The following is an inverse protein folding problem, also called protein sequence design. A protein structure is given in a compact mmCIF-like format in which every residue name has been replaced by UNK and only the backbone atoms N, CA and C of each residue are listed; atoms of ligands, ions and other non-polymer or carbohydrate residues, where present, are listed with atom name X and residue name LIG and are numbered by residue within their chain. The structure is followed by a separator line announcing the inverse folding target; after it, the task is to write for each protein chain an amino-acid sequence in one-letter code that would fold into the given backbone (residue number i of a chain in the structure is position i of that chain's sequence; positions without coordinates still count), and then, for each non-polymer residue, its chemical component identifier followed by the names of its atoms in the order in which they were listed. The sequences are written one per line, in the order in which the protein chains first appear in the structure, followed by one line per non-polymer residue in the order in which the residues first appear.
data_IF_541189769903
#
_entry.id   IF_541189769903
#
_cell.length_a   1.000
_cell.length_b   1.000
_cell.length_c   1.000
_cell.angle_alpha   90.00
_cell.angle_beta   90.00
_cell.angle_gamma   90.00
#
_symmetry.space_group_name_H-M   'P 1'
#
loop_
_entity.id
_entity.type
_entity.pdbx_description
1 polymer ?
#
# COMPACT_ATOMS: atom_id res chain seq x y z
N UNK A 1 -7.17 2.67 18.36
CA UNK A 1 -6.80 4.08 19.67
C UNK A 1 -7.91 4.91 19.26
N UNK A 2 -8.36 5.07 19.54
CA UNK A 2 -8.87 6.76 19.80
C UNK A 2 -8.41 8.02 20.54
N UNK A 3 -8.14 9.06 19.75
CA UNK A 3 -7.04 10.14 20.52
C UNK A 3 -8.22 11.00 21.07
N UNK A 4 -8.33 11.20 21.95
CA UNK A 4 -9.30 12.30 22.99
C UNK A 4 -9.12 13.75 23.01
N UNK A 5 -10.01 14.76 23.46
CA UNK A 5 -9.65 16.08 23.39
C UNK A 5 -8.65 15.89 25.05
N UNK A 6 -7.43 16.78 24.93
CA UNK A 6 -6.88 16.74 26.42
C UNK A 6 -7.47 17.11 27.63
N UNK A 7 -9.03 17.95 27.48
CA UNK A 7 -10.12 17.91 28.80
C UNK A 7 -10.43 16.73 29.47
N UNK A 8 -10.48 15.36 28.58
CA UNK A 8 -10.65 14.15 29.16
C UNK A 8 -9.96 13.35 30.02
N UNK A 9 -8.79 14.07 30.31
CA UNK A 9 -7.73 13.78 30.85
C UNK A 9 -7.14 12.30 30.67
N UNK A 10 -7.34 11.88 29.54
CA UNK A 10 -6.94 10.16 28.71
C UNK A 10 -6.27 10.75 27.31
N UNK A 11 -4.67 10.37 27.04
CA UNK A 11 -4.36 10.74 25.52
C UNK A 11 -5.54 9.82 25.08
N UNK A 12 -5.65 8.78 24.61
CA UNK A 12 -6.79 7.61 23.93
C UNK A 12 -7.15 6.55 24.44
N UNK A 13 -8.45 6.11 24.49
CA UNK A 13 -8.49 4.75 24.95
C UNK A 13 -9.46 3.63 24.11
N UNK A 14 -8.87 2.43 24.10
CA UNK A 14 -9.29 1.59 22.87
C UNK A 14 -10.69 1.19 22.67
N UNK A 15 -11.16 1.59 22.06
CA UNK A 15 -12.31 1.13 21.36
C UNK A 15 -12.93 -0.24 20.12
N UNK A 16 -13.85 -0.67 20.01
CA UNK A 16 -13.92 -1.72 19.46
C UNK A 16 -14.65 -0.69 18.45
N UNK A 17 -13.95 -0.74 17.02
CA UNK A 17 -13.95 -0.08 16.12
C UNK A 17 -15.06 -0.56 14.72
N UNK A 18 -15.58 -2.00 14.99
CA UNK A 18 -16.31 -2.45 13.86
C UNK A 18 -15.84 -3.97 14.07
N UNK A 19 -16.95 -4.93 13.28
CA UNK A 19 -16.61 -6.29 13.00
C UNK A 19 -16.03 -6.70 11.55
N UNK A 20 -14.55 -7.51 12.09
CA UNK A 20 -13.82 -7.66 10.66
C UNK A 20 -14.33 -9.54 10.37
N UNK A 21 -14.32 -9.53 9.02
CA UNK A 21 -14.58 -11.13 8.99
C UNK A 21 -13.52 -11.13 8.46
N UNK A 22 -12.96 -12.04 8.26
CA UNK A 22 -11.30 -12.95 7.66
C UNK A 22 -11.93 -14.66 7.18
N UNK A 23 -11.47 -14.57 6.07
CA UNK A 23 -11.65 -16.20 4.96
C UNK A 23 -10.17 -16.32 4.55
N UNK A 24 -10.20 -17.56 4.85
CA UNK A 24 -8.45 -18.22 4.30
C UNK A 24 -8.44 -19.50 4.36
N UNK A 25 -7.59 -19.41 3.16
CA UNK A 25 -7.17 -21.30 3.15
C UNK A 25 -5.48 -21.15 3.57
N UNK A 26 -5.40 -22.87 4.26
CA UNK A 26 -3.82 -22.60 4.68
C UNK A 26 -3.37 -24.00 3.96
N UNK A 27 -2.22 -24.30 3.38
CA UNK A 27 -1.78 -25.42 2.96
C UNK A 27 -0.45 -25.45 3.68
N UNK A 28 -0.39 -27.29 3.92
CA UNK A 28 1.44 -27.27 4.58
C UNK A 28 1.69 -28.87 3.74
N UNK A 29 2.29 -28.41 2.66
CA UNK A 29 2.66 -29.83 2.07
C UNK A 29 4.59 -30.06 2.64
N UNK A 30 4.63 -31.67 2.46
CA UNK A 30 6.04 -32.25 3.17
C UNK A 30 6.35 -33.06 2.24
N UNK A 31 7.52 -33.27 1.54
CA UNK A 31 7.94 -34.18 0.95
C UNK A 31 9.52 -34.80 0.78
N UNK A 32 9.53 -35.70 0.65
CA UNK A 32 11.49 -36.33 0.93
C UNK A 32 11.59 -37.11 -0.63
N UNK A 33 12.07 -36.05 -1.87
CA UNK A 33 12.22 -36.36 -2.83
C UNK A 33 13.54 -37.44 -2.65
N UNK A 34 14.50 -37.74 -1.75
CA UNK A 34 15.80 -38.62 -1.47
C UNK A 34 15.67 -39.18 -0.36
N UNK A 35 15.71 -40.42 -0.16
CA UNK A 35 16.42 -40.94 1.46
C UNK A 35 16.71 -42.15 0.84
N UNK A 36 17.89 -42.49 1.03
CA UNK A 36 19.00 -43.32 1.42
C UNK A 36 19.56 -43.81 2.66
N UNK A 37 19.55 -44.88 3.69
CA UNK A 37 19.82 -44.72 4.83
C UNK A 37 21.15 -45.48 4.76
N UNK A 38 21.51 -45.81 3.78
CA UNK A 38 23.26 -46.60 3.70
C UNK A 38 23.93 -46.14 3.27
N UNK A 39 23.51 -44.66 2.95
CA UNK A 39 24.92 -43.44 2.80
C UNK A 39 24.43 -42.13 3.83
N UNK A 40 23.45 -42.49 4.79
CA UNK A 40 23.08 -41.24 5.06
C UNK A 40 22.94 -40.06 4.56
N UNK A 41 21.63 -40.26 3.92
CA UNK A 41 21.15 -39.48 2.98
C UNK A 41 19.86 -38.86 2.67
N UNK A 42 19.52 -37.92 3.17
CA UNK A 42 18.11 -37.57 3.12
C UNK A 42 17.96 -36.11 2.25
N UNK A 43 17.17 -35.92 1.52
CA UNK A 43 16.64 -34.46 1.13
C UNK A 43 14.54 -34.29 1.79
N UNK A 44 14.57 -33.27 1.95
CA UNK A 44 13.40 -33.52 2.48
C UNK A 44 13.01 -31.72 2.05
N UNK A 45 11.90 -31.61 1.48
CA UNK A 45 10.69 -30.08 0.99
C UNK A 45 9.96 -30.15 1.53
N UNK A 46 9.69 -29.14 2.51
CA UNK A 46 8.39 -28.97 2.98
C UNK A 46 7.57 -27.16 1.95
N UNK A 47 6.61 -26.98 1.91
CA UNK A 47 6.16 -25.92 1.25
C UNK A 47 4.88 -25.81 2.45
N UNK A 48 4.87 -24.69 2.37
CA UNK A 48 3.71 -24.05 3.34
C UNK A 48 3.26 -22.73 2.31
N UNK A 49 1.74 -22.66 2.64
CA UNK A 49 1.18 -21.09 1.97
C UNK A 49 0.13 -20.86 2.51
N UNK A 50 -0.36 -19.53 2.76
CA UNK A 50 -2.14 -19.45 3.26
C UNK A 50 -2.11 -18.26 2.37
N UNK A 51 -3.50 -18.16 1.79
CA UNK A 51 -4.37 -17.27 1.16
C UNK A 51 -5.50 -16.15 1.90
N UNK A 52 -5.78 -15.15 2.90
CA UNK A 52 -6.70 -14.65 3.55
C UNK A 52 -6.97 -13.64 2.93
N UNK A 53 -8.68 -13.18 3.11
CA UNK A 53 -9.06 -12.10 2.14
C UNK A 53 -9.92 -11.61 3.91
N UNK A 54 -9.50 -10.46 3.68
CA UNK A 54 -10.31 -9.69 4.82
C UNK A 54 -11.26 -8.41 4.93
N UNK A 55 -12.88 -8.31 4.96
CA UNK A 55 -13.69 -7.76 4.95
C UNK A 55 -14.04 -6.66 6.29
N UNK A 56 -14.05 -5.42 6.37
CA UNK A 56 -15.22 -4.84 7.29
C UNK A 56 -16.83 -5.17 7.38
N UNK A 57 -17.01 -5.88 7.90
CA UNK A 57 -18.93 -6.40 8.05
C UNK A 57 -19.46 -4.84 8.70
N UNK A 58 -19.11 -4.36 9.50
CA UNK A 58 -19.22 -3.14 10.05
C UNK A 58 -18.51 -2.25 10.63
N UNK A 59 -18.57 -0.88 10.71
CA UNK A 59 -18.24 0.60 11.26
C UNK A 59 -18.79 1.04 12.18
N UNK A 60 -18.25 1.26 13.09
CA UNK A 60 -18.47 2.17 14.35
C UNK A 60 -18.66 3.76 13.91
N UNK A 61 -19.33 4.25 14.31
CA UNK A 61 -19.22 6.33 14.71
C UNK A 61 -18.45 6.70 14.92
N UNK A 62 -17.46 6.16 15.43
CA UNK A 62 -15.96 6.46 16.18
C UNK A 62 -14.87 6.00 14.48
N UNK A 63 -15.03 5.28 13.85
CA UNK A 63 -14.11 5.15 12.71
C UNK A 63 -15.16 5.42 11.58
N UNK A 64 -15.89 6.07 11.59
CA UNK A 64 -16.33 7.29 9.80
C UNK A 64 -16.22 8.50 11.15
N UNK A 65 -15.77 9.08 11.97
CA UNK A 65 -15.19 10.45 12.14
C UNK A 65 -14.03 10.20 12.40
N UNK A 66 -13.43 9.22 12.44
CA UNK A 66 -11.85 8.88 11.99
C UNK A 66 -11.65 9.33 10.67
N UNK A 67 -12.28 8.83 9.51
CA UNK A 67 -12.27 8.67 7.94
C UNK A 67 -12.71 10.25 7.93
N UNK A 68 -13.61 10.86 8.76
CA UNK A 68 -13.84 12.41 8.07
C UNK A 68 -12.29 13.27 8.21
N UNK A 69 -12.62 13.08 9.65
CA UNK A 69 -10.79 13.52 10.26
C UNK A 69 -9.57 13.19 9.37
N UNK A 70 -9.20 11.93 8.72
CA UNK A 70 -8.41 11.65 7.68
C UNK A 70 -8.28 12.26 6.75
N UNK A 71 -9.81 12.46 5.86
CA UNK A 71 -10.34 12.98 4.62
C UNK A 71 -9.78 14.80 4.85
N UNK A 72 -10.02 15.45 6.17
CA UNK A 72 -9.95 16.98 6.04
C UNK A 72 -8.25 16.91 6.37
N UNK A 73 -7.58 16.37 6.50
CA UNK A 73 -6.14 16.33 7.33
C UNK A 73 -5.05 15.71 6.36
N UNK A 74 -5.70 15.41 5.06
CA UNK A 74 -4.81 14.67 4.25
C UNK A 74 -3.85 15.63 3.02
N UNK A 75 -2.78 15.43 3.10
CA UNK A 75 -2.04 16.63 2.41
C UNK A 75 -1.22 15.51 1.38
N UNK A 76 0.09 15.24 1.66
CA UNK A 76 0.97 14.43 0.67
C UNK A 76 0.92 12.86 0.06
N UNK A 77 0.24 12.53 1.90
CA UNK A 77 0.48 11.08 1.86
C UNK A 77 -1.04 10.55 2.38
N UNK A 78 -1.72 9.67 1.11
CA UNK A 78 -2.78 8.68 1.51
C UNK A 78 -3.40 8.43 2.39
N UNK A 79 -4.00 8.76 3.50
CA UNK A 79 -4.02 8.38 5.09
C UNK A 79 -5.16 7.49 5.11
N UNK A 80 -5.46 6.61 5.91
CA UNK A 80 -6.23 5.50 5.55
C UNK A 80 -7.40 6.02 5.84
N UNK A 81 -8.42 5.10 4.71
CA UNK A 81 -9.45 4.91 5.04
C UNK A 81 -10.74 3.58 4.97
N UNK A 82 -11.66 3.48 5.90
CA UNK A 82 -12.43 2.26 6.65
C UNK A 82 -13.96 2.76 5.31
N UNK A 83 -13.93 1.64 4.93
CA UNK A 83 -15.88 1.50 4.58
C UNK A 83 -15.77 -0.30 4.36
N UNK A 84 -17.34 -0.24 4.81
CA UNK A 84 -17.69 -1.63 5.09
C UNK A 84 -17.83 -2.63 3.79
N UNK A 85 -17.70 -3.21 3.60
CA UNK A 85 -17.21 -4.47 2.18
C UNK A 85 -15.71 -4.51 2.17
N UNK A 86 -15.26 -3.09 2.17
CA UNK A 86 -13.61 -3.43 1.73
C UNK A 86 -12.14 -3.76 2.97
N UNK A 87 -11.13 -4.29 2.73
CA UNK A 87 -9.87 -4.37 3.56
C UNK A 87 -9.57 -3.92 4.23
N UNK A 88 -9.44 -3.78 5.84
CA UNK A 88 -8.61 -2.46 6.43
C UNK A 88 -7.13 -2.27 6.45
N UNK A 89 -6.70 -2.80 5.38
CA UNK A 89 -5.16 -2.45 4.87
C UNK A 89 -5.49 -2.18 3.34
N UNK A 90 -6.93 -1.59 2.65
CA UNK A 90 -7.07 -1.20 1.60
C UNK A 90 -6.64 0.20 1.42
N UNK A 91 -5.78 0.38 0.37
CA UNK A 91 -5.33 1.90 -0.33
C UNK A 91 -6.27 2.16 -1.15
N UNK A 92 -6.25 3.45 -0.65
CA UNK A 92 -7.68 4.89 -0.98
C UNK A 92 -7.01 5.51 -1.55
N UNK A 93 -6.91 6.29 -2.75
CA UNK A 93 -6.61 7.12 -3.45
C UNK A 93 -7.37 7.71 -4.72
N UNK A 94 -7.22 8.52 -5.16
CA UNK A 94 -7.82 9.60 -6.00
C UNK A 94 -7.11 8.85 -7.50
N UNK A 95 -8.16 8.55 -8.80
CA UNK A 95 -7.76 8.14 -9.40
C UNK A 95 -7.03 9.52 -10.63
N UNK A 96 -5.81 9.28 -10.76
CA UNK A 96 -4.93 10.21 -12.25
C UNK A 96 -5.08 9.58 -13.61
N UNK A 97 -5.55 10.63 -13.93
CA UNK A 97 -5.97 10.31 -15.71
C UNK A 97 -4.66 10.63 -16.75
N UNK A 98 -3.73 11.03 -15.80
CA UNK A 98 -2.39 11.43 -16.33
C UNK A 98 -2.00 12.89 -16.09
N UNK A 99 -1.16 13.28 -16.99
CA UNK A 99 -0.55 14.80 -17.32
C UNK A 99 -0.93 15.41 -18.34
N UNK A 100 -2.01 16.75 -18.40
CA UNK A 100 -2.53 17.32 -19.34
C UNK A 100 -1.58 18.26 -20.60
N UNK A 101 -1.57 17.43 -21.68
CA UNK A 101 -0.38 17.88 -22.38
C UNK A 101 -0.33 19.06 -22.62
N UNK A 102 -1.51 20.42 -22.75
CA UNK A 102 -1.59 21.84 -22.88
C UNK A 102 -1.37 22.49 -21.69
N UNK A 103 -1.83 22.07 -20.32
CA UNK A 103 -1.40 22.69 -19.35
C UNK A 103 -0.14 22.72 -18.16
N UNK A 104 0.21 21.23 -18.20
CA UNK A 104 0.86 20.41 -17.29
C UNK A 104 0.18 20.07 -15.73
N UNK A 105 -0.87 19.89 -15.77
CA UNK A 105 -1.61 20.30 -14.36
C UNK A 105 -2.06 18.14 -14.43
N UNK A 106 -2.30 17.77 -13.32
CA UNK A 106 -2.60 16.34 -13.00
C UNK A 106 -4.15 16.37 -13.27
N UNK A 107 -4.78 15.40 -14.12
CA UNK A 107 -5.88 15.30 -14.09
C UNK A 107 -6.17 14.14 -13.35
N UNK A 108 -7.21 14.34 -12.42
CA UNK A 108 -7.83 13.52 -11.58
C UNK A 108 -9.37 13.36 -11.88
N UNK A 109 -9.85 12.19 -11.41
CA UNK A 109 -11.16 11.36 -11.94
C UNK A 109 -12.07 11.96 -10.24
N UNK A 110 -13.54 11.91 -10.67
CA UNK A 110 -13.92 12.25 -8.99
C UNK A 110 -14.85 11.45 -9.04
N UNK A 111 -15.34 10.54 -7.73
CA UNK A 111 -16.28 9.98 -7.81
C UNK A 111 -17.07 9.40 -8.70
N UNK A 112 -17.65 10.82 -9.13
CA UNK A 112 -18.74 11.26 -9.91
C UNK A 112 -18.53 11.14 -11.58
N UNK A 113 -17.47 11.02 -12.01
CA UNK A 113 -16.99 10.60 -13.07
C UNK A 113 -16.73 11.65 -13.60
N UNK A 114 -16.31 12.71 -13.33
CA UNK A 114 -16.01 14.51 -13.63
C UNK A 114 -14.46 14.36 -13.45
N UNK A 115 -14.09 15.05 -14.91
CA UNK A 115 -12.35 15.48 -14.73
C UNK A 115 -12.69 16.77 -13.90
N UNK A 116 -11.47 16.49 -12.99
CA UNK A 116 -11.01 17.80 -12.63
C UNK A 116 -9.19 18.00 -12.16
N UNK A 117 -8.72 19.41 -12.22
CA UNK A 117 -7.26 19.18 -11.73
C UNK A 117 -7.03 19.64 -10.48
N UNK A 118 -8.29 19.88 -9.54
CA UNK A 118 -8.04 19.73 -7.91
C UNK A 118 -8.32 18.66 -7.52
N UNK A 119 -7.09 18.36 -6.32
CA UNK A 119 -6.92 17.64 -5.57
C UNK A 119 -7.99 17.56 -4.51
N UNK A 120 -8.91 16.08 -4.21
CA UNK A 120 -10.28 15.97 -3.03
C UNK A 120 -9.92 14.86 -2.69
N UNK A 121 -9.81 14.97 -1.51
CA UNK A 121 -9.75 13.36 -1.22
C UNK A 121 -10.91 12.57 -0.44
N UNK A 122 -12.14 13.64 -0.94
CA UNK A 122 -13.27 12.60 -0.98
C UNK A 122 -13.47 11.75 -2.03
N UNK A 123 -12.65 12.59 -3.46
CA UNK A 123 -13.15 11.55 -4.57
C UNK A 123 -11.78 10.24 -4.31
N UNK A 124 -11.71 10.05 -3.29
CA UNK A 124 -10.48 8.60 -3.13
C UNK A 124 -11.70 7.17 -3.47
N UNK A 125 -11.14 6.36 -4.15
CA UNK A 125 -11.50 5.01 -4.42
C UNK A 125 -10.74 3.72 -3.95
N UNK A 126 -11.37 3.00 -3.54
CA UNK A 126 -10.54 1.33 -3.20
C UNK A 126 -9.68 1.38 -4.56
N UNK A 127 -8.29 0.78 -4.50
CA UNK A 127 -7.08 1.07 -5.55
C UNK A 127 -6.78 -0.32 -5.30
N UNK A 128 -5.77 -0.73 -4.32
CA UNK A 128 -4.80 -1.11 -3.96
C UNK A 128 -5.40 -1.92 -2.42
N UNK A 129 -4.23 -3.34 -2.26
CA UNK A 129 -4.55 -3.26 -1.09
C UNK A 129 -2.85 -4.15 -0.34
N UNK A 130 -2.35 -3.32 1.28
CA UNK A 130 -1.12 -3.70 1.42
C UNK A 130 -1.27 -5.41 2.17
N UNK A 131 -1.86 -6.39 1.84
CA UNK A 131 -2.37 -7.56 2.53
C UNK A 131 -1.83 -8.25 1.16
N UNK A 132 -0.95 -8.65 1.13
CA UNK A 132 -0.68 -9.95 0.29
C UNK A 132 -1.66 -10.95 -0.19
N UNK A 133 -2.07 -11.44 -1.23
CA UNK A 133 -2.78 -12.18 -1.33
C UNK A 133 -2.34 -13.81 -1.52
N UNK A 134 -0.97 -14.09 -1.19
CA UNK A 134 -0.28 -15.16 -1.33
C UNK A 134 0.92 -14.65 -0.31
N UNK A 135 0.98 -15.54 0.74
CA UNK A 135 1.78 -15.73 1.23
C UNK A 135 2.72 -17.33 1.87
N UNK A 136 3.72 -17.88 2.12
CA UNK A 136 4.72 -18.74 2.44
C UNK A 136 5.74 -19.00 2.59
N UNK A 137 5.94 -20.02 3.07
CA UNK A 137 7.92 -20.32 3.31
C UNK A 137 7.72 -21.69 2.21
N UNK A 138 9.18 -21.63 1.74
CA UNK A 138 9.43 -23.53 0.92
C UNK A 138 11.26 -23.26 1.76
N UNK A 139 10.57 -24.47 2.27
CA UNK A 139 12.22 -24.86 3.38
C UNK A 139 12.64 -26.21 2.60
N UNK A 140 13.97 -26.74 2.19
CA UNK A 140 14.46 -27.62 1.70
C UNK A 140 15.53 -28.15 3.22
N UNK A 141 16.06 -29.04 2.71
CA UNK A 141 16.55 -29.65 3.81
C UNK A 141 17.30 -30.91 3.55
N UNK A 142 18.85 -30.99 3.48
CA UNK A 142 19.63 -31.87 2.79
C UNK A 142 20.44 -32.18 3.69
N UNK A 143 20.92 -33.95 3.65
CA UNK A 143 21.75 -34.08 4.57
C UNK A 143 22.59 -35.46 3.73
N UNK A 144 23.71 -35.35 4.10
CA UNK A 144 24.71 -36.70 2.90
C UNK A 144 25.77 -36.60 4.01
N UNK A 145 26.07 -37.86 4.20
CA UNK A 145 27.06 -38.15 4.86
C UNK A 145 27.83 -37.46 5.99
N UNK A 146 26.57 -36.72 7.47
CA UNK A 146 27.58 -35.45 8.38
C UNK A 146 27.16 -34.25 7.41
N UNK A 147 27.22 -34.05 6.44
CA UNK A 147 26.82 -32.81 5.61
C UNK A 147 25.81 -32.28 5.78
N UNK A 148 25.30 -31.36 6.33
CA UNK A 148 23.91 -31.05 6.52
C UNK A 148 23.63 -29.15 5.59
N UNK A 149 22.56 -29.03 4.85
CA UNK A 149 22.08 -27.89 4.33
C UNK A 149 20.95 -27.36 4.58
N UNK A 150 20.37 -26.29 4.50
CA UNK A 150 19.39 -25.94 4.89
C UNK A 150 18.48 -24.21 4.84
N UNK A 151 17.88 -24.57 3.36
CA UNK A 151 17.34 -23.46 2.49
C UNK A 151 16.16 -23.15 3.18
N UNK A 152 15.66 -21.51 3.26
CA UNK A 152 14.54 -21.44 3.81
C UNK A 152 14.01 -19.88 2.39
N UNK A 153 12.91 -20.17 2.37
CA UNK A 153 12.76 -19.12 1.71
C UNK A 153 10.96 -18.35 1.51
N UNK A 154 10.99 -17.07 1.65
CA UNK A 154 9.67 -16.74 2.38
C UNK A 154 9.10 -16.07 0.80
N UNK A 155 8.29 -16.04 0.62
CA UNK A 155 7.06 -15.70 -0.57
C UNK A 155 6.14 -14.77 0.00
N UNK A 156 5.85 -13.59 -0.70
CA UNK A 156 4.45 -13.07 -0.39
C UNK A 156 4.46 -12.52 -1.95
N UNK A 157 3.45 -12.22 -2.42
CA UNK A 157 2.72 -11.58 -3.29
C UNK A 157 1.38 -11.66 -3.77
N UNK A 158 0.69 -10.41 -4.50
CA UNK A 158 -0.53 -9.50 -5.01
C UNK A 158 -0.77 -8.56 -3.92
N UNK A 159 0.02 -8.46 -2.84
CA UNK A 159 -0.02 -7.39 -1.95
C UNK A 159 0.51 -5.93 -2.61
N UNK A 160 -0.16 -4.76 -2.84
CA UNK A 160 0.63 -3.44 -3.05
C UNK A 160 1.51 -1.86 -2.18
N UNK A 161 1.93 -1.49 -2.42
CA UNK A 161 2.32 -0.93 -1.83
C UNK A 161 2.37 0.95 -2.30
N UNK A 162 2.26 1.33 -1.59
CA UNK A 162 1.99 3.02 -1.87
C UNK A 162 3.63 4.03 -2.02
N UNK A 163 3.74 4.11 -3.18
CA UNK A 163 5.46 4.36 -3.42
C UNK A 163 5.66 6.03 -3.23
N UNK A 164 5.19 6.43 -1.82
CA UNK A 164 5.71 7.64 -1.35
C UNK A 164 7.35 8.14 -1.21
N UNK A 165 7.88 7.45 -1.76
CA UNK A 165 9.49 8.01 -2.17
C UNK A 165 9.38 8.83 -3.76
N UNK A 166 8.31 7.97 -4.66
CA UNK A 166 8.08 8.31 -5.94
C UNK A 166 7.47 10.06 -5.67
N UNK A 167 6.53 10.54 -4.30
CA UNK A 167 5.86 11.52 -4.69
C UNK A 167 6.79 12.50 -4.28
N UNK A 168 6.94 12.14 -3.08
CA UNK A 168 7.91 12.65 -2.27
C UNK A 168 9.52 13.25 -3.08
N UNK A 169 10.02 12.80 -3.92
CA UNK A 169 11.49 12.65 -4.32
C UNK A 169 11.23 13.16 -5.78
N UNK A 170 10.21 12.52 -6.59
CA UNK A 170 9.87 13.44 -7.86
C UNK A 170 8.90 13.77 -7.87
N UNK A 171 7.42 13.98 -7.39
CA UNK A 171 6.60 14.24 -8.22
C UNK A 171 6.62 16.01 -7.22
N UNK A 172 6.74 15.93 -6.08
CA UNK A 172 6.29 16.72 -5.27
C UNK A 172 8.20 17.07 -5.07
N UNK A 173 8.86 17.23 -5.77
CA UNK A 173 10.83 17.68 -5.46
C UNK A 173 10.93 18.79 -4.88
N UNK A 174 11.59 19.12 -4.00
CA UNK A 174 12.05 20.30 -3.41
C UNK A 174 13.27 20.25 -4.14
N UNK A 175 13.39 21.06 -4.98
CA UNK A 175 14.70 21.41 -5.73
C UNK A 175 15.90 22.10 -5.37
N UNK A 176 15.31 22.77 -3.85
CA UNK A 176 16.48 23.44 -3.14
C UNK A 176 17.43 22.38 -2.40
N UNK A 177 16.94 21.12 -2.85
CA UNK A 177 17.96 19.75 -2.20
C UNK A 177 18.67 18.79 -3.66
N UNK A 178 19.23 17.46 -3.63
CA UNK A 178 19.34 16.57 -4.26
C UNK A 178 18.29 16.06 -5.03
N UNK A 179 17.68 16.47 -6.45
CA UNK A 179 16.71 15.17 -6.46
C UNK A 179 17.29 14.20 -7.67
N UNK A 180 16.50 13.49 -7.44
CA UNK A 180 16.00 12.70 -8.95
C UNK A 180 16.26 12.82 -9.86
N UNK A 181 16.96 12.66 -11.05
CA UNK A 181 17.06 13.13 -13.02
C UNK A 181 16.30 12.61 -13.54
N UNK A 182 14.60 11.72 -13.00
CA UNK A 182 13.68 11.79 -13.50
C UNK A 182 12.20 13.09 -13.12
N UNK A 183 12.89 13.84 -12.33
CA UNK A 183 12.11 15.33 -12.14
C UNK A 183 12.08 15.78 -12.85
N UNK A 184 13.33 16.15 -14.06
CA UNK A 184 13.71 17.46 -14.80
C UNK A 184 13.33 16.34 -16.79
N UNK A 185 13.94 14.92 -16.36
CA UNK A 185 13.40 14.40 -17.99
C UNK A 185 12.51 13.77 -18.08
N UNK A 186 11.21 13.90 -17.18
CA UNK A 186 9.87 12.64 -17.59
C UNK A 186 8.70 13.67 -17.13
N UNK A 187 9.25 14.87 -16.52
CA UNK A 187 8.59 16.06 -16.69
C UNK A 187 7.87 17.30 -17.60
N UNK A 188 6.56 17.62 -16.96
CA UNK A 188 5.90 18.32 -18.47
C UNK A 188 6.57 20.14 -17.94
N UNK A 189 6.97 20.60 -19.19
CA UNK A 189 7.90 21.83 -19.60
C UNK A 189 7.55 22.54 -20.32
N UNK A 190 6.30 22.29 -21.20
CA UNK A 190 6.12 23.50 -22.26
C UNK A 190 4.61 22.59 -23.07
N UNK A 191 3.88 23.88 -23.30
CA UNK A 191 2.37 23.07 -24.21
C UNK A 191 2.66 22.22 -25.31
N UNK A 192 2.21 20.65 -25.51
CA UNK A 192 2.38 19.67 -26.33
C UNK A 192 2.68 18.54 -25.80
N UNK A 193 3.64 18.60 -24.52
CA UNK A 193 4.84 17.49 -23.74
C UNK A 193 3.67 16.45 -23.03
N UNK A 194 3.79 15.00 -23.84
CA UNK A 194 3.68 14.17 -23.21
C UNK A 194 4.25 13.57 -22.04
N UNK A 195 4.37 14.31 -20.75
CA UNK A 195 4.51 13.81 -19.71
C UNK A 195 4.18 13.33 -18.30
N UNK A 196 4.91 12.03 -18.07
CA UNK A 196 4.91 11.72 -16.50
C UNK A 196 4.82 12.09 -15.54
N UNK A 197 5.08 12.91 -15.21
CA UNK A 197 5.52 13.63 -13.80
C UNK A 197 4.48 15.22 -14.37
N UNK A 198 4.04 16.08 -13.69
CA UNK A 198 3.34 17.55 -13.43
C UNK A 198 4.15 18.59 -13.85
N UNK A 199 3.44 19.91 -14.22
CA UNK A 199 4.63 20.53 -14.53
C UNK A 199 5.24 21.20 -12.77
N UNK A 200 6.29 21.50 -13.04
CA UNK A 200 6.89 22.25 -11.29
C UNK A 200 6.26 23.42 -10.46
N UNK A 201 5.78 23.10 -9.53
CA UNK A 201 5.13 24.31 -9.05
C UNK A 201 6.12 24.96 -8.07
N UNK A 202 5.65 26.48 -8.20
CA UNK A 202 6.68 26.87 -6.99
C UNK A 202 6.44 27.25 -5.80
N UNK A 203 5.33 26.52 -5.27
CA UNK A 203 4.75 26.07 -4.01
C UNK A 203 5.83 26.07 -2.91
N UNK A 204 6.66 26.90 -2.27
CA UNK A 204 7.68 26.40 -1.87
C UNK A 204 7.46 26.16 0.12
N UNK A 205 6.13 25.86 -0.50
CA UNK A 205 5.28 25.32 0.97
C UNK A 205 4.02 24.45 0.23
N UNK A 206 3.45 23.57 0.68
CA UNK A 206 2.15 22.43 0.61
C UNK A 206 1.01 23.43 0.95
N UNK A 207 0.80 24.99 0.77
CA UNK A 207 -0.46 25.27 1.24
C UNK A 207 -0.36 26.04 -0.06
N UNK A 208 -1.26 25.68 -1.11
CA UNK A 208 -2.20 26.64 -2.02
C UNK A 208 -3.13 27.16 -0.83
N UNK A 209 -3.31 28.27 -0.74
CA UNK A 209 -4.52 28.36 -0.05
C UNK A 209 -5.77 29.09 -0.89
#
# INVERSE_FOLDING_TARGET
QITLAPSVGFASYPENMGNLETKGVELNFSFIPYRNLDKDAYWVITVNGSHNEEKLKKISDALRHMNELNTSNEKDKPLPMYEEGESQTRIWVVRSLGIDPMTGDELLLTRNGKVTSEYNAIDKIPYGDTEPKWQGNINTAFNYKGFGANLSFNYKFGGQVYNQTLVDKIENADLRYNVDKRVLQERWQKPGDVAKYKRLTNSVNGSET
#
